data_IF_051095767157
#
_entry.id   IF_051095767157
#
_cell.length_a   1.000
_cell.length_b   1.000
_cell.length_c   1.000
_cell.angle_alpha   90.00
_cell.angle_beta   90.00
_cell.angle_gamma   90.00
#
_symmetry.space_group_name_H-M   'P 1'
#
loop_
_entity.id
_entity.type
_entity.pdbx_description
1 polymer ?
#
# COMPACT_ATOMS: atom_id res chain seq x y z
N UNK A 1 -18.83 54.98 -63.39
CA UNK A 1 -17.92 55.54 -62.75
C UNK A 1 -17.35 54.35 -61.93
N UNK A 2 -15.74 53.28 -62.18
CA UNK A 2 -15.47 52.89 -61.29
C UNK A 2 -16.34 51.39 -61.15
N UNK A 3 -16.07 50.04 -61.69
CA UNK A 3 -14.93 49.17 -61.59
C UNK A 3 -13.99 49.01 -59.44
N UNK A 4 -14.41 47.81 -59.28
CA UNK A 4 -13.68 46.32 -60.06
C UNK A 4 -13.83 44.94 -59.04
N UNK A 5 -13.91 43.93 -59.72
CA UNK A 5 -13.07 43.14 -59.35
C UNK A 5 -12.85 42.14 -58.04
N UNK A 6 -13.41 40.99 -57.74
CA UNK A 6 -12.67 39.73 -58.35
C UNK A 6 -11.78 39.70 -56.94
N UNK A 7 -12.04 38.43 -56.53
CA UNK A 7 -10.83 37.29 -56.39
C UNK A 7 -11.38 36.49 -54.68
N UNK A 8 -11.44 35.07 -55.74
CA UNK A 8 -11.12 33.90 -54.72
C UNK A 8 -10.39 33.41 -53.33
N UNK A 9 -10.48 33.01 -52.64
CA UNK A 9 -9.82 31.91 -52.13
C UNK A 9 -10.26 31.17 -50.91
N UNK A 10 -10.15 30.04 -50.67
CA UNK A 10 -9.62 29.06 -49.85
C UNK A 10 -10.45 28.71 -48.53
N UNK A 11 -11.28 27.18 -48.24
CA UNK A 11 -11.42 26.60 -47.34
C UNK A 11 -10.14 26.25 -46.21
N UNK A 12 -9.69 26.47 -45.26
CA UNK A 12 -9.04 26.04 -44.31
C UNK A 12 -9.90 25.15 -43.47
N UNK A 13 -9.93 23.61 -43.42
CA UNK A 13 -10.65 23.20 -42.35
C UNK A 13 -10.14 23.17 -40.81
N UNK A 14 -10.98 22.67 -39.95
CA UNK A 14 -10.98 21.50 -39.05
C UNK A 14 -10.10 21.89 -38.24
N UNK A 15 -10.23 22.99 -37.22
CA UNK A 15 -8.90 22.93 -35.44
C UNK A 15 -9.79 21.57 -35.38
N UNK A 16 -9.37 20.55 -35.57
CA UNK A 16 -9.58 19.52 -34.11
C UNK A 16 -8.71 19.69 -33.22
N UNK A 17 -9.40 20.34 -32.37
CA UNK A 17 -8.41 20.15 -31.03
C UNK A 17 -8.41 18.89 -30.30
N UNK A 18 -7.00 18.68 -30.28
CA UNK A 18 -6.57 17.15 -29.93
C UNK A 18 -6.64 17.41 -28.04
N UNK A 19 -7.30 16.32 -27.57
CA UNK A 19 -7.19 16.12 -26.04
C UNK A 19 -5.89 16.47 -25.54
N UNK A 20 -6.20 17.26 -24.74
CA UNK A 20 -5.05 17.79 -23.92
C UNK A 20 -4.17 16.40 -22.90
N UNK A 21 -3.18 16.10 -23.45
CA UNK A 21 -2.79 15.02 -22.64
C UNK A 21 -2.47 15.40 -21.38
N UNK A 22 -3.82 15.05 -20.66
CA UNK A 22 -3.58 14.53 -18.82
C UNK A 22 -1.95 14.04 -19.04
N UNK A 23 -1.07 14.73 -18.46
CA UNK A 23 -0.03 14.22 -17.96
C UNK A 23 -0.35 13.71 -16.47
N UNK A 24 -0.29 12.30 -16.82
CA UNK A 24 -0.69 11.64 -15.61
C UNK A 24 0.92 11.79 -14.71
N UNK A 25 1.05 12.59 -13.42
CA UNK A 25 2.37 12.44 -13.05
C UNK A 25 2.14 10.89 -12.88
N UNK A 26 3.35 10.55 -12.35
CA UNK A 26 4.00 9.46 -11.90
C UNK A 26 3.56 8.74 -10.86
N UNK A 27 2.25 7.76 -10.51
CA UNK A 27 1.42 7.65 -9.66
C UNK A 27 2.63 6.97 -9.09
N UNK A 28 2.95 7.62 -7.99
CA UNK A 28 3.85 6.92 -6.60
C UNK A 28 3.21 5.84 -6.09
N UNK A 29 3.76 4.83 -5.90
CA UNK A 29 3.61 3.38 -5.32
C UNK A 29 2.72 3.72 -3.88
N UNK A 30 1.77 2.90 -3.96
CA UNK A 30 1.22 2.66 -2.47
C UNK A 30 1.34 1.39 -1.94
N UNK A 31 1.67 1.54 -0.36
CA UNK A 31 1.85 0.30 0.20
C UNK A 31 0.60 0.50 1.60
N UNK A 32 0.17 -0.70 1.70
CA UNK A 32 -0.53 -1.57 2.84
C UNK A 32 0.29 -2.05 4.28
N UNK A 33 0.27 -1.04 5.05
CA UNK A 33 0.99 -1.63 6.40
C UNK A 33 -0.29 -2.24 7.60
N UNK A 34 -0.08 -3.25 7.41
CA UNK A 34 -0.74 -4.08 8.92
C UNK A 34 -0.08 -3.98 10.28
N UNK A 35 1.06 -4.33 9.83
CA UNK A 35 2.02 -4.91 11.49
C UNK A 35 3.02 -4.00 11.79
N UNK A 36 4.32 -4.33 11.98
CA UNK A 36 5.08 -3.52 12.61
C UNK A 36 5.69 -2.19 12.61
N UNK A 37 5.24 -1.73 11.42
CA UNK A 37 5.41 -0.28 10.14
C UNK A 37 4.55 0.24 10.57
N UNK A 38 3.14 0.21 11.06
CA UNK A 38 2.04 1.45 11.04
C UNK A 38 2.76 2.37 12.61
N UNK A 39 1.58 3.54 12.48
CA UNK A 39 2.21 4.34 13.81
C UNK A 39 2.09 3.76 15.36
N UNK A 40 2.60 4.28 15.67
CA UNK A 40 3.04 3.63 17.34
C UNK A 40 3.15 2.33 17.25
N UNK A 41 3.82 1.56 16.38
CA UNK A 41 4.65 0.37 15.80
C UNK A 41 6.15 0.26 16.16
N UNK A 42 6.98 -1.10 16.51
CA UNK A 42 8.01 -1.10 16.91
C UNK A 42 9.21 -0.62 15.63
N UNK A 43 8.51 -0.67 14.40
CA UNK A 43 10.06 -0.47 13.21
C UNK A 43 8.88 0.87 12.43
N UNK A 44 8.43 1.86 12.90
CA UNK A 44 7.51 3.01 12.35
C UNK A 44 8.66 3.61 12.19
N UNK A 45 9.60 4.08 12.87
CA UNK A 45 10.40 5.23 12.76
C UNK A 45 11.80 4.95 11.36
N UNK A 46 11.35 3.54 10.88
CA UNK A 46 12.14 3.73 9.58
C UNK A 46 11.20 3.71 8.23
N UNK A 47 10.36 4.10 8.22
CA UNK A 47 9.17 4.97 7.21
C UNK A 47 9.75 6.74 7.57
N UNK A 48 9.99 7.05 9.07
CA UNK A 48 10.00 8.43 9.02
C UNK A 48 11.85 8.60 9.03
N UNK A 49 12.62 7.65 8.38
CA UNK A 49 13.53 8.49 7.94
C UNK A 49 13.89 8.04 6.72
N UNK A 50 14.78 9.51 6.25
CA UNK A 50 14.60 9.99 4.97
C UNK A 50 15.98 9.59 4.37
N UNK A 51 16.43 8.82 5.33
CA UNK A 51 17.68 7.67 4.24
C UNK A 51 17.37 6.58 3.59
N UNK A 52 15.96 6.20 4.06
CA UNK A 52 15.23 4.96 3.35
C UNK A 52 14.11 5.31 2.43
N UNK A 53 14.00 6.80 2.27
CA UNK A 53 12.97 7.78 1.24
C UNK A 53 11.91 7.88 1.84
N UNK A 54 11.25 8.58 1.14
CA UNK A 54 9.91 8.95 1.58
C UNK A 54 8.55 7.96 1.78
N UNK A 55 8.07 8.30 2.65
CA UNK A 55 6.34 7.67 3.40
C UNK A 55 5.64 8.63 3.49
N UNK A 56 4.32 9.27 3.13
CA UNK A 56 3.43 10.09 3.38
C UNK A 56 2.25 9.45 3.94
N UNK A 57 1.50 9.08 4.71
CA UNK A 57 0.39 8.64 5.51
C UNK A 57 -0.86 9.00 4.34
N UNK A 58 -1.54 8.07 3.93
CA UNK A 58 -2.83 8.60 3.16
C UNK A 58 -3.91 8.12 4.17
N UNK A 59 -4.68 7.12 4.41
CA UNK A 59 -5.51 6.70 5.11
C UNK A 59 -5.11 5.62 5.56
N UNK A 60 -6.32 5.40 6.57
CA UNK A 60 -6.47 3.93 7.83
C UNK A 60 -7.85 3.42 6.54
N UNK A 61 -7.22 1.92 6.91
CA UNK A 61 -8.41 0.98 5.84
C UNK A 61 -8.11 -0.16 6.17
N UNK A 62 -9.17 -1.27 5.46
CA UNK A 62 -9.52 -2.74 5.90
C UNK A 62 -9.16 -3.40 4.66
N UNK A 63 -8.84 -4.37 4.77
CA UNK A 63 -9.01 -5.33 3.80
C UNK A 63 -10.43 -6.23 3.08
N UNK A 64 -10.58 -5.68 1.99
CA UNK A 64 -11.76 -6.13 1.49
C UNK A 64 -12.51 -7.10 1.11
N UNK A 65 -10.74 -8.30 1.16
CA UNK A 65 -11.38 -9.84 2.19
C UNK A 65 -10.71 -10.19 3.06
N UNK A 66 -11.01 -11.23 3.35
CA UNK A 66 -10.51 -11.26 5.05
C UNK A 66 -8.82 -12.15 4.37
N UNK A 67 -7.79 -11.99 5.47
CA UNK A 67 -6.57 -13.13 5.74
C UNK A 67 -6.47 -12.92 6.62
N UNK A 68 -5.45 -14.32 6.60
CA UNK A 68 -5.08 -14.74 8.34
C UNK A 68 -4.23 -13.98 8.74
N UNK A 69 -4.45 -12.66 9.61
CA UNK A 69 -3.14 -11.99 9.99
C UNK A 69 -2.76 -12.92 11.55
N UNK A 70 -1.75 -13.25 11.90
CA UNK A 70 -1.06 -14.14 12.60
C UNK A 70 0.16 -13.57 13.67
N UNK A 71 0.38 -13.91 14.34
CA UNK A 71 1.69 -13.40 15.28
C UNK A 71 2.71 -14.70 15.88
N UNK A 72 3.25 -14.64 14.96
CA UNK A 72 3.98 -16.07 14.97
C UNK A 72 5.73 -16.52 15.01
N UNK A 73 6.46 -17.25 15.20
CA UNK A 73 7.86 -17.28 15.80
C UNK A 73 8.22 -17.26 16.89
N UNK A 74 9.86 -17.42 17.29
CA UNK A 74 9.75 -17.02 18.86
C UNK A 74 9.76 -15.15 19.06
N UNK A 75 9.85 -14.71 17.89
CA UNK A 75 10.21 -13.15 18.09
C UNK A 75 8.42 -11.99 17.61
N UNK A 76 7.50 -13.36 17.49
CA UNK A 76 6.16 -12.48 18.01
C UNK A 76 6.38 -11.67 16.54
N UNK A 77 6.40 -12.14 15.93
CA UNK A 77 5.97 -11.19 13.94
C UNK A 77 4.59 -11.22 13.37
N UNK A 78 4.57 -10.49 13.14
CA UNK A 78 2.76 -10.18 12.55
C UNK A 78 2.85 -10.46 11.29
N UNK A 79 2.56 -11.49 10.75
CA UNK A 79 2.52 -12.28 9.50
C UNK A 79 1.42 -11.93 8.60
N UNK A 80 1.07 -11.66 7.46
CA UNK A 80 -0.18 -11.70 6.55
C UNK A 80 -0.16 -13.01 5.59
N UNK A 81 -0.75 -13.92 6.10
CA UNK A 81 -0.83 -14.89 5.16
C UNK A 81 -1.60 -14.91 3.85
N UNK A 82 -1.13 -15.28 3.00
CA UNK A 82 -2.08 -14.93 1.19
C UNK A 82 -2.38 -16.23 1.28
N UNK A 83 -3.45 -16.51 2.06
CA UNK A 83 -4.67 -17.09 1.78
C UNK A 83 -5.88 -16.58 2.34
N UNK A 84 -6.45 -15.79 0.73
CA UNK A 84 -8.21 -14.68 0.69
C UNK A 84 -8.61 -15.43 0.91
N UNK A 85 -9.93 -15.10 1.58
CA UNK A 85 -11.39 -15.10 2.26
C UNK A 85 -11.35 -15.77 3.35
N UNK A 86 -9.86 -16.22 3.73
CA UNK A 86 -10.02 -17.12 5.51
C UNK A 86 -9.05 -15.85 6.40
N UNK A 87 -9.59 -16.53 7.56
CA UNK A 87 -9.27 -15.40 8.50
C UNK A 87 -10.23 -13.71 9.35
N UNK A 88 -9.63 -13.05 8.93
CA UNK A 88 -10.38 -11.83 9.18
C UNK A 88 -10.07 -10.12 8.08
N UNK A 89 -11.16 -9.23 7.84
CA UNK A 89 -10.83 -8.35 7.69
C UNK A 89 -9.55 -7.77 8.30
N UNK A 90 -8.49 -7.36 7.75
CA UNK A 90 -7.45 -6.93 8.15
C UNK A 90 -7.37 -5.01 7.81
N UNK A 91 -7.09 -4.96 9.39
CA UNK A 91 -7.04 -2.93 9.31
C UNK A 91 -5.52 -3.03 8.87
N UNK A 92 -5.20 -1.66 8.91
CA UNK A 92 -4.16 -0.82 8.15
C UNK A 92 -4.05 0.38 8.21
N UNK A 93 -2.64 0.46 7.55
CA UNK A 93 -2.49 1.98 7.08
C UNK A 93 -2.03 2.17 5.61
N UNK A 94 -2.37 3.00 5.19
CA UNK A 94 -2.27 2.98 3.38
C UNK A 94 -0.90 4.58 3.82
N UNK A 95 0.09 4.27 2.94
CA UNK A 95 1.12 5.32 2.32
C UNK A 95 1.73 5.00 1.05
N UNK A 96 1.26 6.40 0.74
CA UNK A 96 2.40 6.84 -0.84
C UNK A 96 3.92 6.67 -0.47
N UNK A 97 4.53 5.99 -1.33
CA UNK A 97 5.80 5.78 -0.80
C UNK A 97 7.24 6.03 -2.32
N UNK A 98 8.06 7.11 -2.21
CA UNK A 98 8.83 6.87 -2.92
C UNK A 98 9.65 5.24 -3.60
N UNK A 99 10.22 5.46 -5.02
CA UNK A 99 10.86 4.08 -5.68
C UNK A 99 11.75 3.73 -4.17
N UNK A 100 12.43 4.61 -3.54
CA UNK A 100 13.57 4.32 -2.73
C UNK A 100 13.14 3.37 -1.33
N UNK A 101 12.08 4.51 -1.22
CA UNK A 101 11.40 3.53 0.60
C UNK A 101 10.50 2.61 -0.04
N UNK A 102 10.32 1.98 -1.75
CA UNK A 102 9.57 0.87 -1.87
C UNK A 102 10.22 -0.12 -1.82
N UNK A 103 11.86 0.46 -2.38
CA UNK A 103 12.84 -0.94 -2.48
C UNK A 103 13.61 -1.08 -1.21
N UNK A 104 13.86 0.20 -0.47
CA UNK A 104 14.30 -0.36 1.33
C UNK A 104 12.95 -1.43 2.01
N UNK A 105 11.49 -1.07 2.08
CA UNK A 105 10.85 -1.89 2.70
C UNK A 105 10.46 -3.51 1.91
N UNK A 106 11.46 -3.48 0.85
CA UNK A 106 11.08 -4.73 -0.09
C UNK A 106 12.53 -5.59 0.59
N UNK A 107 14.18 -5.32 0.45
CA UNK A 107 15.12 -5.40 1.26
C UNK A 107 14.96 -5.81 2.62
N UNK A 108 14.21 -4.81 3.31
CA UNK A 108 13.50 -5.22 4.70
C UNK A 108 12.97 -6.27 5.14
N UNK A 109 11.77 -6.59 4.49
CA UNK A 109 10.96 -7.30 4.53
C UNK A 109 11.57 -8.85 3.82
N UNK A 110 12.89 -8.93 3.57
CA UNK A 110 13.02 -9.83 2.69
C UNK A 110 12.76 -10.75 1.75
N UNK A 111 12.07 -9.49 1.04
CA UNK A 111 11.53 -10.22 -0.22
C UNK A 111 12.13 -10.81 -1.24
N UNK A 112 12.16 -12.17 -2.54
CA UNK A 112 10.67 -12.45 -2.26
C UNK A 112 10.89 -14.22 -1.31
N UNK A 113 11.65 -13.80 -0.68
CA UNK A 113 11.80 -15.00 0.45
C UNK A 113 10.84 -15.38 2.13
N UNK A 114 11.05 -14.40 2.81
CA UNK A 114 10.31 -14.23 4.24
C UNK A 114 8.80 -13.56 3.49
N UNK A 115 8.43 -12.49 2.77
CA UNK A 115 7.33 -12.14 2.16
C UNK A 115 7.88 -11.64 0.92
N UNK A 116 5.81 -11.44 0.49
CA UNK A 116 6.34 -11.95 -0.98
C UNK A 116 5.45 -10.11 -0.97
N UNK A 117 5.68 -8.89 -1.66
CA UNK A 117 5.21 -7.87 -2.41
C UNK A 117 4.37 -8.36 -3.41
N UNK A 118 2.87 -8.02 -2.87
CA UNK A 118 1.72 -8.94 -3.50
C UNK A 118 0.79 -7.41 -3.77
N UNK A 119 -0.55 -7.20 -4.56
CA UNK A 119 -1.29 -6.67 -4.75
C UNK A 119 -2.83 -6.65 -3.95
N UNK A 120 -3.07 -5.90 -3.18
CA UNK A 120 -4.78 -6.33 -2.44
C UNK A 120 -5.62 -5.11 -2.69
N UNK A 121 -6.88 -5.17 -2.77
CA UNK A 121 -8.18 -4.20 -2.93
C UNK A 121 -7.86 -3.56 -1.01
N UNK A 122 -8.39 -2.91 -0.97
CA UNK A 122 -8.52 -2.38 0.46
C UNK A 122 -9.83 -1.10 0.21
N UNK A 123 -10.92 -1.29 1.46
CA UNK A 123 -11.71 -0.27 1.89
C UNK A 123 -11.05 0.15 2.30
N UNK A 124 -11.29 1.74 2.15
CA UNK A 124 -10.39 2.86 3.12
C UNK A 124 -12.05 3.18 4.45
N UNK A 125 -11.39 3.45 5.46
CA UNK A 125 -12.31 3.88 6.49
C UNK A 125 -11.86 5.46 6.98
N UNK A 126 -10.71 6.25 6.59
CA UNK A 126 -10.16 7.49 7.07
C UNK A 126 -9.32 7.62 6.06
N UNK A 127 -9.23 8.85 5.63
CA UNK A 127 -8.67 9.06 4.15
C UNK A 127 -9.16 10.66 4.07
N UNK A 128 -8.46 11.15 3.06
CA UNK A 128 -8.43 12.52 2.58
C UNK A 128 -9.53 12.57 1.18
N UNK A 129 -9.38 13.87 0.20
CA UNK A 129 -10.18 13.54 -0.75
C UNK A 129 -9.44 12.72 -1.99
N UNK A 130 -7.91 12.67 -1.95
CA UNK A 130 -7.66 11.36 -3.15
C UNK A 130 -8.07 9.50 -2.41
N UNK A 131 -8.41 9.46 -1.15
CA UNK A 131 -8.63 8.44 -0.53
C UNK A 131 -9.88 8.56 0.15
N UNK A 132 -11.20 8.83 -0.49
CA UNK A 132 -12.31 9.05 0.44
C UNK A 132 -12.65 8.02 1.40
N UNK A 133 -13.26 7.96 2.49
CA UNK A 133 -13.70 6.74 3.14
C UNK A 133 -15.02 6.17 2.35
N UNK A 134 -14.89 4.45 2.55
CA UNK A 134 -15.78 3.89 1.91
C UNK A 134 -15.15 3.91 0.36
N UNK A 135 -14.22 4.57 -0.13
CA UNK A 135 -13.92 4.35 -1.62
C UNK A 135 -13.16 2.31 -1.57
N UNK A 136 -13.00 2.39 -2.66
CA UNK A 136 -11.86 0.77 -3.01
C UNK A 136 -11.02 1.14 -3.57
N UNK A 137 -9.15 0.39 -2.99
CA UNK A 137 -8.50 1.08 -3.88
C UNK A 137 -7.59 0.14 -3.58
N UNK A 138 -6.84 -0.55 -4.63
CA UNK A 138 -5.37 -1.32 -5.02
C UNK A 138 -4.55 -0.69 -4.22
N UNK A 139 -3.63 -1.06 -3.66
CA UNK A 139 -2.32 -1.06 -2.86
C UNK A 139 -1.12 -2.38 -3.12
N UNK A 140 -0.07 -2.22 -2.73
CA UNK A 140 0.82 -3.07 -2.15
C UNK A 140 0.88 -3.49 -0.72
N UNK A 141 1.03 -4.91 -0.63
CA UNK A 141 1.07 -5.34 0.64
C UNK A 141 2.13 -6.64 1.10
N UNK A 142 3.10 -6.56 2.04
CA UNK A 142 3.92 -7.67 2.62
C UNK A 142 2.96 -8.92 2.73
N UNK A 143 2.83 -9.86 1.83
CA UNK A 143 2.28 -11.04 2.29
C UNK A 143 2.94 -12.09 2.25
N UNK A 144 2.74 -13.64 2.66
CA UNK A 144 3.77 -14.79 2.79
C UNK A 144 2.73 -15.94 2.62
N UNK A 145 3.56 -16.81 1.18
CA UNK A 145 3.33 -17.88 1.17
C UNK A 145 3.96 -18.97 1.69
N UNK A 146 5.28 -18.34 2.39
CA UNK A 146 6.62 -19.19 3.62
C UNK A 146 6.05 -19.39 4.77
N UNK A 147 4.85 -20.21 4.67
CA UNK A 147 4.60 -20.46 6.58
C UNK A 147 4.49 -21.89 7.33
N UNK A 148 4.41 -22.00 8.37
CA UNK A 148 4.57 -23.70 8.74
C UNK A 148 3.07 -23.90 8.71
N UNK A 149 2.95 -25.47 8.24
CA UNK A 149 1.35 -25.76 8.19
C UNK A 149 0.61 -25.48 9.09
N UNK A 150 0.74 -25.31 10.35
CA UNK A 150 -0.22 -24.93 11.60
C UNK A 150 -1.03 -23.57 11.76
N UNK A 151 0.09 -22.68 11.18
CA UNK A 151 -0.51 -21.08 11.36
C UNK A 151 -1.62 -20.98 11.01
N UNK A 152 -1.81 -21.18 9.60
CA UNK A 152 -3.78 -21.22 8.91
C UNK A 152 -4.73 -21.48 9.91
N UNK A 153 -4.01 -22.57 11.09
CA UNK A 153 -5.44 -22.74 11.81
C UNK A 153 -4.78 -21.89 13.55
N UNK A 154 -4.36 -21.40 13.31
CA UNK A 154 -3.96 -20.35 14.82
C UNK A 154 -4.69 -19.25 14.95
N UNK A 155 -4.65 -18.58 16.13
CA UNK A 155 -5.36 -17.77 16.28
C UNK A 155 -5.32 -16.45 15.37
N UNK A 156 -6.70 -15.65 14.50
CA UNK A 156 -5.99 -14.58 13.64
C UNK A 156 -6.67 -13.13 14.49
N UNK A 157 -6.16 -12.34 13.46
CA UNK A 157 -6.05 -10.35 14.25
C UNK A 157 -6.76 -9.63 13.24
N UNK A 158 -7.65 -8.54 13.62
CA UNK A 158 -8.28 -7.96 13.15
C UNK A 158 -7.17 -7.19 12.70
N UNK A 159 -6.31 -6.46 13.84
CA UNK A 159 -5.07 -5.49 13.83
C UNK A 159 -4.40 -5.87 14.93
N UNK A 160 -3.02 -5.84 14.18
CA UNK A 160 -1.89 -5.99 15.24
C UNK A 160 -1.53 -4.65 16.00
N UNK A 161 -0.66 -4.93 17.24
CA UNK A 161 -0.25 -4.08 18.45
C UNK A 161 0.43 -4.54 19.17
N UNK A 162 1.78 -4.59 19.35
CA UNK A 162 2.96 -5.10 19.98
C UNK A 162 2.17 -4.88 21.44
N UNK A 163 1.39 -4.20 21.68
CA UNK A 163 1.44 -4.23 22.96
C UNK A 163 -0.47 -5.29 23.51
N UNK A 164 -0.81 -5.20 22.20
CA UNK A 164 -1.98 -5.90 22.46
C UNK A 164 -2.49 -6.74 23.46
N UNK A 165 -3.59 -7.09 23.60
CA UNK A 165 -4.21 -7.98 25.02
C UNK A 165 -3.83 -9.44 24.48
N UNK A 166 -3.26 -10.16 23.62
CA UNK A 166 -2.40 -11.02 22.99
C UNK A 166 -1.17 -11.39 24.17
N UNK A 167 -0.74 -10.36 24.49
CA UNK A 167 0.57 -10.81 25.44
C UNK A 167 1.40 -11.41 24.77
N UNK A 168 1.99 -11.00 23.59
CA UNK A 168 2.76 -11.00 22.55
C UNK A 168 3.95 -9.92 21.90
N UNK A 169 4.59 -9.07 22.84
CA UNK A 169 5.76 -8.38 22.35
C UNK A 169 6.21 -8.44 21.36
N UNK A 170 6.76 -8.06 20.73
CA UNK A 170 7.71 -7.98 19.09
C UNK A 170 9.20 -8.02 19.78
N UNK A 171 9.58 -8.63 19.30
CA UNK A 171 11.26 -8.84 19.48
C UNK A 171 11.92 -8.09 18.66
N UNK A 172 12.92 -7.40 19.12
CA UNK A 172 13.53 -6.27 17.92
C UNK A 172 14.54 -7.24 17.16
N UNK A 173 15.34 -7.05 16.44
CA UNK A 173 16.18 -7.67 15.55
C UNK A 173 17.52 -7.81 16.17
N UNK A 174 17.80 -6.44 16.89
CA UNK A 174 19.12 -6.86 17.96
C UNK A 174 19.12 -7.19 19.04
N UNK A 175 17.88 -7.66 19.42
CA UNK A 175 17.82 -8.73 20.47
C UNK A 175 17.16 -9.92 19.82
N UNK A 176 17.77 -10.44 18.88
CA UNK A 176 17.84 -11.94 18.08
C UNK A 176 19.13 -12.33 18.31
N UNK A 177 18.99 -13.44 19.06
CA UNK A 177 20.90 -14.52 19.03
C UNK A 177 21.42 -14.60 17.35
#
# INVERSE_FOLDING_TARGET
>A
MRRAEESTLIRVSGFNSLPGSQVSLPLMPRVFVYGTLKRGQPNHYRMLDATNGKAEFLATALTTQRYPLVIATEYNIPFLLNLPGQGQRVRGEIYEVDERMLAFLDAFESVPSMYQRTMVELEVEDGGAELPPGSITQVFVYSTTSYQPDWPSGRTFQSYDTHGDHGLPYVYREARD
#
